data_IF_962614227577
#
_entry.id   IF_962614227577
#
_cell.length_a   1.000
_cell.length_b   1.000
_cell.length_c   1.000
_cell.angle_alpha   90.00
_cell.angle_beta   90.00
_cell.angle_gamma   90.00
#
_symmetry.space_group_name_H-M   'P 1'
#
loop_
_entity.id
_entity.type
_entity.pdbx_description
1 polymer ?
#
# COMPACT_ATOMS: atom_id res chain seq x y z
N UNK A 1 -16.52 -0.23 4.76
CA UNK A 1 -15.56 0.42 3.26
C UNK A 1 -14.64 1.37 3.97
N UNK A 2 -13.56 0.42 3.14
CA UNK A 2 -12.17 1.38 3.18
C UNK A 2 -11.45 1.15 2.02
N UNK A 3 -10.95 2.14 1.24
CA UNK A 3 -10.54 2.44 -0.04
C UNK A 3 -8.97 3.47 0.70
N UNK A 4 -7.88 2.67 -0.33
CA UNK A 4 -6.69 3.25 0.32
C UNK A 4 -6.31 5.11 -0.63
N UNK A 5 -6.78 5.72 0.02
CA UNK A 5 -6.26 7.21 -0.02
C UNK A 5 -4.33 7.80 0.05
N UNK A 6 -4.53 9.05 -0.01
CA UNK A 6 -2.67 9.20 0.06
C UNK A 6 -2.55 9.08 1.11
N UNK A 7 -3.57 9.37 2.32
CA UNK A 7 -3.54 9.42 3.52
C UNK A 7 -2.85 8.29 4.58
N UNK A 8 -3.66 7.37 4.14
CA UNK A 8 -3.35 5.59 4.13
C UNK A 8 -2.08 5.05 4.26
N UNK A 9 -1.73 5.85 2.64
CA UNK A 9 -0.35 5.64 1.99
C UNK A 9 0.45 5.73 2.63
N UNK A 10 0.24 7.40 3.38
CA UNK A 10 1.19 8.00 4.19
C UNK A 10 1.54 7.11 5.58
N UNK A 11 0.52 6.90 6.11
CA UNK A 11 0.72 5.83 7.39
C UNK A 11 0.91 4.40 6.74
N UNK A 12 1.25 4.08 5.82
CA UNK A 12 2.12 2.60 5.49
C UNK A 12 3.36 3.00 5.35
N UNK A 13 3.45 3.78 4.92
CA UNK A 13 5.05 4.18 4.46
C UNK A 13 5.85 4.92 5.52
N UNK A 14 5.26 5.50 7.02
CA UNK A 14 5.43 6.11 8.01
C UNK A 14 5.67 4.10 8.99
N UNK A 15 4.94 3.75 8.50
CA UNK A 15 4.23 1.64 9.19
C UNK A 15 5.83 1.21 9.15
N UNK A 16 6.20 1.23 7.89
CA UNK A 16 7.42 0.38 7.45
C UNK A 16 8.63 1.15 7.84
N UNK A 17 8.94 2.68 7.62
CA UNK A 17 9.85 2.98 8.26
C UNK A 17 10.30 3.08 9.68
N UNK A 18 9.25 2.85 10.95
CA UNK A 18 8.93 2.86 12.11
C UNK A 18 9.43 1.19 12.56
N UNK A 19 9.05 0.26 11.29
CA UNK A 19 9.18 -1.33 11.66
C UNK A 19 11.04 -1.58 10.97
N UNK A 20 11.80 -0.85 10.83
CA UNK A 20 12.92 -1.16 10.14
C UNK A 20 12.73 -1.45 9.04
N UNK A 21 12.37 -1.30 8.28
CA UNK A 21 12.68 -0.44 6.59
C UNK A 21 12.95 0.72 6.05
N UNK A 22 13.49 1.42 6.70
CA UNK A 22 14.14 3.00 6.52
C UNK A 22 14.40 2.68 5.21
N UNK A 23 14.82 2.31 3.95
CA UNK A 23 15.60 2.31 3.00
C UNK A 23 13.99 2.06 1.93
N UNK A 24 13.04 1.88 2.35
CA UNK A 24 11.79 1.75 1.49
C UNK A 24 11.14 3.11 1.72
N UNK A 25 11.18 3.90 2.71
CA UNK A 25 11.03 5.54 2.75
C UNK A 25 11.74 6.58 2.17
N UNK A 26 11.07 7.73 1.70
CA UNK A 26 9.12 7.15 1.09
C UNK A 26 9.60 6.22 -0.17
N UNK A 27 8.24 5.82 -0.20
CA UNK A 27 7.77 4.59 -1.28
C UNK A 27 8.13 5.51 -2.74
N UNK A 28 8.91 4.72 -3.81
CA UNK A 28 8.86 5.02 -5.21
C UNK A 28 7.66 5.43 -5.77
N UNK A 29 7.61 6.55 -6.74
CA UNK A 29 6.61 6.93 -7.16
C UNK A 29 5.85 6.26 -7.90
N UNK A 30 6.29 5.16 -8.39
CA UNK A 30 5.53 3.85 -9.29
C UNK A 30 4.80 2.85 -8.22
N UNK A 31 5.38 2.57 -7.00
CA UNK A 31 5.19 1.68 -5.76
C UNK A 31 3.26 2.30 -5.73
N UNK A 32 3.61 3.49 -5.46
CA UNK A 32 2.59 4.82 -4.87
C UNK A 32 1.21 4.54 -5.66
N UNK A 33 1.86 4.80 -7.20
CA UNK A 33 0.68 5.14 -7.97
C UNK A 33 -0.03 3.55 -8.55
N UNK A 34 0.77 2.14 -7.82
CA UNK A 34 0.23 1.11 -8.27
C UNK A 34 -0.78 0.69 -7.20
N UNK A 35 -0.15 1.26 -5.84
CA UNK A 35 -1.07 0.61 -4.52
C UNK A 35 -2.81 1.71 -4.89
N UNK A 36 -2.54 2.95 -5.09
CA UNK A 36 -3.46 3.94 -5.86
C UNK A 36 -4.07 3.26 -6.80
N UNK A 37 -3.95 2.48 -7.34
CA UNK A 37 -4.65 2.51 -9.17
C UNK A 37 -5.44 0.63 -8.28
N UNK A 38 -4.85 -0.05 -7.33
CA UNK A 38 -5.65 -1.11 -7.05
C UNK A 38 -6.50 -1.25 -6.28
N UNK A 39 -5.77 -0.07 -4.98
CA UNK A 39 -7.42 -0.22 -4.16
C UNK A 39 -7.22 1.25 -3.65
N UNK A 40 -6.90 2.48 -4.67
CA UNK A 40 -7.53 3.89 -4.23
C UNK A 40 -9.28 3.70 -5.08
N UNK A 41 -9.32 2.64 -5.54
CA UNK A 41 -10.78 2.85 -6.01
C UNK A 41 -11.71 1.41 -5.77
N UNK A 42 -12.84 1.63 -5.48
CA UNK A 42 -13.66 0.45 -4.76
C UNK A 42 -13.72 -0.52 -6.37
N UNK A 43 -13.37 -1.93 -6.20
CA UNK A 43 -14.05 -2.85 -7.16
C UNK A 43 -15.64 -2.59 -7.16
N UNK A 44 -16.67 -2.93 -7.81
CA UNK A 44 -18.03 -3.28 -7.46
C UNK A 44 -18.41 -4.55 -8.43
N UNK A 45 -18.70 -5.28 -8.05
CA UNK A 45 -19.88 -4.84 -6.53
C UNK A 45 -19.50 -5.57 -5.29
N UNK A 46 -18.09 -5.75 -5.42
CA UNK A 46 -17.43 -6.17 -4.05
C UNK A 46 -16.49 -5.34 -3.30
N UNK A 47 -16.45 -4.79 -1.83
CA UNK A 47 -15.86 -3.85 -1.41
C UNK A 47 -15.07 -4.66 -0.74
N UNK A 48 -13.74 -4.06 -1.10
CA UNK A 48 -12.46 -4.31 0.09
C UNK A 48 -12.77 -4.08 1.68
N UNK A 49 -12.47 -4.72 2.26
CA UNK A 49 -12.11 -4.51 3.88
C UNK A 49 -10.94 -4.26 4.30
N UNK A 50 -10.49 -3.53 5.04
CA UNK A 50 -9.29 -3.32 5.71
C UNK A 50 -8.54 -4.10 5.79
N UNK A 51 -8.57 -5.39 5.89
CA UNK A 51 -8.14 -6.71 5.76
C UNK A 51 -7.84 -6.73 4.27
N UNK A 52 -7.95 -6.79 3.96
CA UNK A 52 -8.25 -6.92 2.51
C UNK A 52 -6.98 -6.04 1.56
N UNK A 53 -7.13 -4.65 1.76
CA UNK A 53 -6.08 -3.42 1.55
C UNK A 53 -4.95 -4.17 2.49
N UNK A 54 -4.89 -4.13 3.66
CA UNK A 54 -3.57 -4.21 4.25
C UNK A 54 -3.35 -5.19 3.76
N UNK A 55 -3.57 -6.89 3.71
CA UNK A 55 -2.33 -7.99 3.40
C UNK A 55 -2.06 -7.89 1.86
N UNK A 56 -3.13 -6.91 0.71
CA UNK A 56 -3.03 -7.14 -0.25
C UNK A 56 -1.57 -6.13 -0.66
N UNK A 57 -1.79 -4.87 0.08
CA UNK A 57 -0.75 -3.81 -0.18
C UNK A 57 0.33 -3.96 0.67
N UNK A 58 0.84 -4.66 2.06
CA UNK A 58 1.67 -5.77 2.49
C UNK A 58 2.53 -6.54 0.95
N UNK A 59 1.62 -7.27 0.91
CA UNK A 59 2.20 -8.25 -0.19
C UNK A 59 3.10 -7.56 -1.61
N UNK A 60 2.28 -6.50 -1.94
CA UNK A 60 2.58 -5.81 -3.26
C UNK A 60 4.31 -5.14 -2.96
N UNK A 61 4.09 -4.19 -1.64
CA UNK A 61 5.02 -3.56 -1.15
C UNK A 61 6.49 -4.88 -1.52
N UNK A 62 6.27 -5.65 -0.68
CA UNK A 62 7.41 -7.01 -0.36
C UNK A 62 7.98 -7.40 -1.81
N UNK A 63 6.83 -7.65 -2.67
CA UNK A 63 7.40 -8.48 -3.67
C UNK A 63 7.79 -7.08 -4.39
N UNK A 64 7.72 -5.70 -4.50
CA UNK A 64 8.39 -4.65 -5.54
C UNK A 64 9.86 -4.62 -4.96
N UNK A 65 9.55 -4.67 -3.55
CA UNK A 65 11.39 -4.23 -2.78
C UNK A 65 12.54 -5.57 -2.54
N UNK A 66 11.45 -7.00 -2.56
CA UNK A 66 12.45 -7.88 -3.17
C UNK A 66 13.17 -8.32 -4.69
N UNK A 67 12.29 -7.40 -5.48
CA UNK A 67 12.44 -7.76 -7.07
C UNK A 67 13.34 -6.75 -7.72
N UNK A 68 14.05 -5.68 -7.10
CA UNK A 68 14.67 -4.74 -7.02
C UNK A 68 16.49 -5.06 -6.84
#
# INVERSE_FOLDING_TARGET
MATLTRKELRKLEEYYYWSGYNDWYPFPKELKGKLLSVYGKEPLPYTWTEHDIWEGSRKMIMEYFKNK
#
